data_IF_091749520489
#
_entry.id   IF_091749520489
#
_cell.length_a   1.000
_cell.length_b   1.000
_cell.length_c   1.000
_cell.angle_alpha   90.00
_cell.angle_beta   90.00
_cell.angle_gamma   90.00
#
_symmetry.space_group_name_H-M   'P 1'
#
loop_
_entity.id
_entity.type
_entity.pdbx_description
1 polymer ?
#
# COMPACT_ATOMS: atom_id res chain seq x y z
N UNK A 1 6.75 -13.97 -10.21
CA UNK A 1 6.80 -13.03 -9.18
C UNK A 1 5.82 -12.64 -8.78
N UNK A 2 5.97 -12.23 -6.99
CA UNK A 2 5.13 -11.71 -6.40
C UNK A 2 5.41 -10.18 -5.85
N UNK A 3 4.69 -9.14 -6.02
CA UNK A 3 4.30 -8.15 -5.57
C UNK A 3 3.70 -7.50 -4.90
N UNK A 4 4.27 -6.89 -3.05
CA UNK A 4 3.60 -6.08 -2.20
C UNK A 4 3.07 -4.97 -3.05
N UNK A 5 2.27 -4.22 -2.71
CA UNK A 5 1.65 -2.53 -3.41
C UNK A 5 1.14 -1.64 -2.56
N UNK A 6 1.74 -1.17 -1.45
CA UNK A 6 1.51 -0.17 -0.13
C UNK A 6 0.52 1.12 -1.04
N UNK A 7 -0.77 1.18 -0.69
CA UNK A 7 -2.14 2.06 -1.30
C UNK A 7 -2.10 2.57 -0.11
N UNK A 8 -1.81 4.17 -0.34
CA UNK A 8 -2.43 4.84 0.88
C UNK A 8 -3.32 6.17 0.20
N UNK A 9 -3.64 6.01 -1.15
CA UNK A 9 -4.61 6.98 -2.23
C UNK A 9 -3.90 8.58 -2.20
N UNK A 10 -2.50 8.64 -2.39
CA UNK A 10 -1.67 9.31 -2.67
C UNK A 10 -1.05 9.15 -4.02
N UNK A 11 -0.77 10.48 -4.87
CA UNK A 11 -0.56 10.93 -5.91
C UNK A 11 0.80 9.41 -6.43
N UNK A 12 1.90 9.64 -5.68
CA UNK A 12 2.91 9.01 -5.47
C UNK A 12 2.33 7.12 -5.52
N UNK A 13 1.95 6.61 -4.51
CA UNK A 13 1.30 5.41 -4.58
C UNK A 13 0.46 5.09 -5.71
N UNK A 14 -0.67 5.56 -6.49
CA UNK A 14 -0.76 5.58 -7.71
C UNK A 14 0.21 5.31 -8.69
N UNK A 15 1.25 6.16 -8.55
CA UNK A 15 2.15 6.19 -10.06
C UNK A 15 2.89 4.68 -9.38
N UNK A 16 3.38 4.21 -8.31
CA UNK A 16 3.33 3.07 -7.91
C UNK A 16 2.57 1.93 -8.82
N UNK A 17 1.17 1.81 -9.09
CA UNK A 17 0.46 0.85 -9.23
C UNK A 17 0.70 0.88 -10.63
N UNK A 18 0.80 2.60 -11.51
CA UNK A 18 1.06 2.83 -12.86
C UNK A 18 2.12 2.12 -13.47
N UNK A 19 3.56 2.18 -12.25
CA UNK A 19 4.72 1.54 -12.81
C UNK A 19 4.28 0.04 -12.96
N UNK A 20 4.13 -0.41 -12.10
CA UNK A 20 3.55 -1.90 -11.96
C UNK A 20 2.89 -2.77 -13.06
N UNK A 21 1.95 -1.93 -13.27
CA UNK A 21 1.37 -2.58 -14.31
C UNK A 21 1.87 -2.26 -15.48
N UNK A 22 2.78 -0.91 -15.97
CA UNK A 22 3.64 -1.30 -17.18
C UNK A 22 4.65 -2.44 -17.25
N UNK A 23 5.10 -2.71 -15.98
CA UNK A 23 6.46 -3.64 -15.91
C UNK A 23 5.63 -5.02 -16.19
N UNK A 24 4.47 -5.08 -15.48
CA UNK A 24 3.95 -6.92 -15.26
C UNK A 24 3.58 -6.81 -16.92
N UNK A 25 3.20 -5.93 -17.57
CA UNK A 25 2.67 -6.46 -19.06
C UNK A 25 3.81 -6.54 -19.86
N UNK A 26 5.12 -5.97 -19.74
CA UNK A 26 6.56 -6.49 -20.55
C UNK A 26 7.39 -8.09 -19.71
N UNK A 27 6.17 -8.63 -18.54
CA UNK A 27 7.01 -9.41 -18.55
C UNK A 27 6.93 -10.78 -18.77
N UNK A 28 7.81 -11.81 -18.76
CA UNK A 28 7.87 -13.08 -19.12
C UNK A 28 7.41 -13.60 -18.88
N UNK A 29 7.43 -13.47 -17.41
CA UNK A 29 7.08 -14.51 -16.28
C UNK A 29 5.96 -13.45 -15.59
N UNK A 30 4.82 -14.72 -15.35
CA UNK A 30 3.58 -14.32 -14.35
C UNK A 30 3.94 -13.33 -13.28
N UNK A 31 3.18 -12.38 -13.11
CA UNK A 31 3.21 -11.21 -12.37
C UNK A 31 1.81 -10.93 -11.12
N UNK A 32 2.00 -11.43 -10.03
CA UNK A 32 0.85 -11.94 -8.90
C UNK A 32 1.05 -10.18 -8.43
N UNK A 33 0.19 -9.36 -7.84
CA UNK A 33 0.28 -8.36 -7.08
C UNK A 33 -0.62 -8.16 -5.96
N UNK A 34 -0.14 -8.29 -4.77
CA UNK A 34 -0.79 -7.45 -3.51
C UNK A 34 -1.30 -6.10 -3.10
N UNK A 35 -2.15 -5.84 -3.46
CA UNK A 35 -2.51 -4.57 -3.67
C UNK A 35 -2.88 -4.04 -1.41
N UNK A 36 -2.26 -3.39 -0.57
CA UNK A 36 -2.73 -3.63 0.43
C UNK A 36 -2.55 -1.67 1.25
N UNK A 37 -3.81 -1.88 1.65
CA UNK A 37 -4.19 -0.68 2.77
C UNK A 37 -4.12 -0.49 4.05
N UNK A 38 -3.31 0.14 5.04
CA UNK A 38 -3.18 -0.02 6.26
C UNK A 38 -3.78 1.38 6.87
N UNK A 39 -4.65 1.09 7.57
CA UNK A 39 -4.73 2.32 8.93
C UNK A 39 -4.64 2.36 10.12
N UNK A 40 -3.34 3.35 10.79
CA UNK A 40 -3.14 3.31 11.93
C UNK A 40 -4.48 4.30 12.77
N UNK A 41 -4.94 3.36 13.74
CA UNK A 41 -6.00 3.91 14.51
C UNK A 41 -5.71 4.53 15.84
N UNK A 42 -4.19 4.76 16.07
CA UNK A 42 -3.72 5.69 16.88
C UNK A 42 -4.01 6.63 17.38
N UNK A 43 -4.31 7.53 16.33
CA UNK A 43 -4.85 8.89 15.90
C UNK A 43 -6.10 8.41 16.48
N UNK A 44 -7.26 7.86 16.36
CA UNK A 44 -8.47 7.70 16.55
C UNK A 44 -8.73 7.41 18.38
N UNK A 45 -8.07 7.56 18.76
CA UNK A 45 -8.05 6.84 20.40
C UNK A 45 -9.06 7.46 21.26
N UNK A 46 -9.42 8.99 21.01
CA UNK A 46 -10.35 9.87 21.75
C UNK A 46 -11.83 9.35 20.77
N UNK A 47 -11.26 9.36 19.60
CA UNK A 47 -13.05 8.97 18.86
C UNK A 47 -13.43 7.66 19.45
N UNK A 48 -12.81 6.49 20.09
CA UNK A 48 -13.52 5.35 20.13
C UNK A 48 -13.85 5.44 21.74
N UNK A 49 -13.97 6.16 22.49
CA UNK A 49 -14.69 6.21 23.18
C UNK A 49 -16.15 6.74 23.09
N UNK A 50 -16.45 7.04 22.03
CA UNK A 50 -17.49 7.80 21.98
C UNK A 50 -18.56 6.95 20.71
N UNK A 51 -17.61 6.30 19.91
CA UNK A 51 -18.17 6.00 18.83
C UNK A 51 -17.92 4.07 19.05
N UNK A 52 -18.89 3.03 18.87
CA UNK A 52 -19.18 1.94 18.46
C UNK A 52 -17.82 1.47 17.29
N UNK A 53 -16.68 0.26 17.85
CA UNK A 53 -15.84 0.14 16.98
C UNK A 53 -16.25 -0.70 15.80
N UNK A 54 -17.32 -1.18 15.71
CA UNK A 54 -17.94 -1.12 14.65
C UNK A 54 -17.97 -0.02 13.10
N UNK A 55 -18.18 1.36 13.88
CA UNK A 55 -18.46 2.35 12.90
C UNK A 55 -17.13 3.04 12.59
N UNK A 56 -16.04 2.36 13.54
CA UNK A 56 -14.89 3.02 13.15
C UNK A 56 -14.84 2.00 12.19
N UNK A 57 -14.39 0.94 12.33
CA UNK A 57 -14.01 -0.37 11.55
C UNK A 57 -14.59 -0.21 10.08
N UNK A 58 -15.73 0.09 9.83
CA UNK A 58 -16.74 0.13 8.56
C UNK A 58 -16.21 1.50 8.09
N UNK A 59 -15.46 2.83 8.33
CA UNK A 59 -15.37 3.89 8.31
C UNK A 59 -13.87 3.66 7.44
N UNK A 60 -13.03 3.04 8.19
CA UNK A 60 -12.07 2.80 7.97
C UNK A 60 -11.80 1.86 6.55
N UNK A 61 -12.58 0.78 6.74
CA UNK A 61 -12.97 -0.02 5.62
C UNK A 61 -13.47 0.64 4.29
N UNK A 62 -14.09 1.41 4.35
CA UNK A 62 -14.57 2.49 2.91
C UNK A 62 -13.59 3.43 2.77
N UNK A 63 -13.09 3.92 3.32
CA UNK A 63 -11.39 4.56 3.10
C UNK A 63 -10.77 4.05 2.59
N UNK A 64 -10.23 3.06 3.31
CA UNK A 64 -9.34 1.84 2.08
C UNK A 64 -9.81 1.64 0.89
N UNK A 65 -11.08 0.93 0.66
CA UNK A 65 -11.86 0.66 -0.65
C UNK A 65 -11.44 1.18 -1.73
N UNK A 66 -11.74 2.99 -1.11
CA UNK A 66 -11.70 4.41 -2.09
C UNK A 66 -10.25 4.16 -2.52
N UNK A 67 -9.26 3.97 -1.46
CA UNK A 67 -7.79 4.11 -2.01
C UNK A 67 -7.27 3.20 -2.84
N UNK A 68 -7.87 2.04 -2.60
CA UNK A 68 -7.48 1.00 -3.60
C UNK A 68 -8.60 1.11 -5.21
N UNK A 69 -9.33 1.46 -4.84
CA UNK A 69 -10.24 1.40 -6.35
C UNK A 69 -9.65 2.07 -7.43
N UNK A 70 -8.89 3.02 -7.44
CA UNK A 70 -7.80 3.57 -8.39
C UNK A 70 -6.46 2.80 -8.55
N UNK A 71 -5.95 1.88 -8.01
CA UNK A 71 -4.82 1.26 -7.88
C UNK A 71 -5.34 -0.07 -8.63
N UNK A 72 -6.51 -0.82 -8.47
CA UNK A 72 -7.35 -1.53 -8.45
C UNK A 72 -7.61 -1.07 -9.90
N UNK A 73 -8.26 -0.22 -10.99
CA UNK A 73 -8.32 -0.37 -12.27
C UNK A 73 -7.44 -0.20 -12.80
N UNK A 74 -6.27 0.93 -12.41
CA UNK A 74 -4.80 0.55 -13.27
C UNK A 74 -4.44 -0.86 -13.79
N UNK A 75 -4.10 -1.93 -12.69
CA UNK A 75 -4.00 -3.48 -12.93
C UNK A 75 -4.98 -3.96 -13.59
N UNK A 76 -6.08 -3.75 -13.90
CA UNK A 76 -7.11 -4.37 -14.24
C UNK A 76 -7.81 -3.96 -15.81
N UNK A 77 -7.38 -2.73 -15.96
CA UNK A 77 -6.83 -2.59 -17.38
C UNK A 77 -5.60 -2.82 -17.92
N UNK A 78 -4.26 -3.39 -17.15
CA UNK A 78 -3.21 -3.93 -17.71
C UNK A 78 -3.47 -5.26 -17.52
N UNK A 79 -4.55 -5.91 -17.27
CA UNK A 79 -4.71 -7.04 -17.08
C UNK A 79 -3.93 -7.92 -16.10
N UNK A 80 -3.60 -7.44 -15.15
CA UNK A 80 -2.86 -8.04 -13.82
C UNK A 80 -3.38 -8.69 -13.05
N UNK A 81 -3.26 -9.91 -12.54
CA UNK A 81 -3.59 -10.76 -11.95
C UNK A 81 -3.35 -9.67 -9.94
N UNK A 82 -4.14 -9.43 -9.72
CA UNK A 82 -3.97 -8.81 -7.93
C UNK A 82 -5.02 -9.24 -7.22
N UNK A 83 -4.63 -9.23 -5.58
CA UNK A 83 -5.62 -9.35 -5.12
C UNK A 83 -5.75 -8.03 -3.74
N UNK A 84 -6.36 -7.97 -2.88
CA UNK A 84 -6.49 -7.18 -1.80
C UNK A 84 -6.44 -7.23 -0.59
N UNK A 85 -5.37 -6.80 0.23
CA UNK A 85 -5.36 -6.67 1.51
C UNK A 85 -5.91 -5.68 2.51
N UNK A 86 -6.74 -5.30 3.34
CA UNK A 86 -6.99 -4.55 3.81
C UNK A 86 -6.29 -4.52 5.70
N UNK A 87 -5.45 -3.95 6.58
CA UNK A 87 -5.15 -3.87 7.68
C UNK A 87 -5.08 -2.55 8.13
N UNK A 88 -5.30 -2.86 9.66
CA UNK A 88 -5.34 -1.82 10.71
C UNK A 88 -3.76 -2.42 11.94
N UNK A 89 -3.27 -1.35 11.96
CA UNK A 89 -2.31 -1.29 13.01
C UNK A 89 -1.44 -0.61 12.60
N UNK A 90 -0.13 -0.64 13.33
CA UNK A 90 0.87 0.44 12.67
C UNK A 90 1.55 0.24 11.17
N UNK A 91 1.33 1.08 10.34
CA UNK A 91 1.30 0.84 8.49
C UNK A 91 2.92 0.04 8.54
N UNK A 92 3.98 0.13 8.59
CA UNK A 92 5.44 -0.40 8.58
C UNK A 92 5.34 -1.50 9.00
N UNK A 93 4.48 -1.76 9.88
CA UNK A 93 5.20 -3.01 10.54
C UNK A 93 4.06 -4.17 9.79
N UNK A 94 2.45 -3.69 9.85
CA UNK A 94 1.66 -4.51 8.59
C UNK A 94 2.43 -5.02 7.39
N UNK A 95 2.65 -4.00 6.63
CA UNK A 95 2.93 -3.74 5.74
C UNK A 95 4.62 -5.07 5.41
N UNK A 96 5.21 -4.98 6.55
CA UNK A 96 6.27 -5.79 6.53
C UNK A 96 5.69 -6.90 6.79
N UNK A 97 5.00 -7.04 7.73
CA UNK A 97 4.47 -8.65 8.18
C UNK A 97 3.78 -9.65 7.23
N UNK A 98 2.87 -8.71 6.23
CA UNK A 98 2.40 -9.32 4.88
C UNK A 98 3.30 -9.69 3.69
N UNK A 99 4.45 -8.99 4.16
CA UNK A 99 5.50 -9.19 2.64
C UNK A 99 6.45 -10.02 3.28
N UNK A 100 6.37 -10.65 4.53
CA UNK A 100 7.04 -12.06 5.03
C UNK A 100 6.12 -12.98 5.12
N UNK A 101 4.98 -13.02 5.67
CA UNK A 101 4.30 -14.12 5.29
C UNK A 101 3.46 -14.62 3.72
N UNK A 102 3.46 -13.80 3.03
CA UNK A 102 3.52 -14.54 2.07
C UNK A 102 4.12 -14.34 0.67
N UNK A 103 5.71 -14.39 1.08
CA UNK A 103 6.73 -14.67 0.41
C UNK A 103 6.93 -13.70 -0.62
N UNK A 104 6.63 -12.42 -0.87
CA UNK A 104 7.08 -11.93 -1.56
C UNK A 104 8.08 -11.31 -2.15
N UNK A 105 8.42 -11.37 -3.41
CA UNK A 105 9.64 -11.15 -4.08
C UNK A 105 10.28 -9.60 -4.42
N UNK A 106 9.57 -8.69 -3.94
CA UNK A 106 9.84 -7.21 -4.14
C UNK A 106 8.56 -6.29 -3.49
N UNK A 107 9.13 -5.79 -2.61
CA UNK A 107 7.80 -4.52 -2.35
C UNK A 107 8.46 -3.10 -3.49
N UNK A 108 7.33 -2.70 -4.22
CA UNK A 108 7.09 -1.14 -4.61
C UNK A 108 5.57 -0.22 -4.11
N UNK A 109 6.68 1.19 -4.08
CA UNK A 109 5.88 1.76 -3.32
C UNK A 109 6.03 3.19 -3.47
N UNK A 110 5.05 3.89 -3.14
CA UNK A 110 5.27 5.49 -3.75
C UNK A 110 6.79 6.20 -2.54
N UNK A 111 7.33 6.74 -2.98
CA UNK A 111 8.29 7.39 -2.15
C UNK A 111 7.96 8.36 -1.09
N UNK A 112 6.51 8.98 -1.48
CA UNK A 112 5.87 10.13 -0.45
C UNK A 112 4.20 9.62 -0.29
N UNK A 113 4.02 9.89 0.88
CA UNK A 113 2.91 9.49 1.46
C UNK A 113 1.76 10.86 1.20
N UNK A 114 0.71 10.66 2.21
CA UNK A 114 -0.29 12.17 1.80
C UNK A 114 0.47 13.09 2.29
N UNK A 115 1.00 13.46 3.12
CA UNK A 115 1.23 14.36 3.91
C UNK A 115 1.99 15.28 2.90
N UNK A 116 2.65 14.86 1.92
CA UNK A 116 2.99 15.97 0.54
C UNK A 116 3.89 17.46 1.41
N UNK A 117 4.48 17.13 1.92
CA UNK A 117 5.38 18.10 2.30
C UNK A 117 6.73 18.11 2.24
N UNK A 118 7.13 18.95 1.05
CA UNK A 118 8.23 19.58 0.80
C UNK A 118 8.60 18.35 -0.38
N UNK A 119 9.25 18.97 -1.47
CA UNK A 119 9.59 18.07 -2.69
C UNK A 119 10.51 17.18 -2.69
N UNK A 120 11.46 17.24 -1.76
CA UNK A 120 12.56 16.71 -1.20
C UNK A 120 12.87 15.30 -0.16
N UNK A 121 11.84 14.83 0.69
CA UNK A 121 12.01 14.22 1.25
C UNK A 121 10.99 13.06 1.07
N UNK A 122 11.43 11.71 1.60
CA UNK A 122 10.96 10.73 1.68
C UNK A 122 10.27 10.62 2.89
N UNK A 123 8.86 9.75 2.05
CA UNK A 123 7.91 10.07 3.13
C UNK A 123 8.32 9.00 4.63
N UNK A 124 7.98 8.81 5.45
CA UNK A 124 8.39 8.14 6.83
C UNK A 124 8.15 6.44 7.09
N UNK A 125 6.86 6.14 6.23
CA UNK A 125 6.56 5.02 5.72
C UNK A 125 7.65 4.36 4.78
N UNK A 126 7.88 4.70 3.76
CA UNK A 126 9.09 4.54 2.49
C UNK A 126 10.79 4.37 3.70
N UNK A 127 10.68 5.54 4.13
CA UNK A 127 11.95 5.22 4.93
C UNK A 127 12.22 4.16 5.81
N UNK A 128 11.28 3.45 7.32
CA UNK A 128 10.97 2.88 7.77
C UNK A 128 11.01 1.35 6.64
N UNK A 129 10.31 1.28 6.11
CA UNK A 129 10.46 0.06 4.93
C UNK A 129 11.67 -0.74 4.36
N UNK A 130 12.05 0.61 3.92
CA UNK A 130 13.42 0.53 2.53
C UNK A 130 14.48 0.33 3.95
N UNK A 131 14.36 0.72 4.88
CA UNK A 131 15.60 0.37 6.14
C UNK A 131 15.39 -1.11 7.01
N UNK A 132 14.33 -1.06 6.87
CA UNK A 132 13.58 -2.71 7.55
C UNK A 132 13.19 -3.59 6.95
N UNK A 133 12.71 -3.79 5.64
CA UNK A 133 12.58 -4.95 5.49
C UNK A 133 13.57 -5.79 4.88
N UNK A 134 13.13 -7.31 4.57
CA UNK A 134 13.58 -8.54 3.92
C UNK A 134 13.87 -8.56 2.62
N UNK A 135 12.79 -8.07 2.21
CA UNK A 135 12.53 -7.81 0.78
C UNK A 135 13.19 -6.68 0.19
N UNK A 136 13.57 -6.85 -1.72
CA UNK A 136 13.85 -5.50 -1.92
C UNK A 136 12.52 -4.51 -1.80
N UNK A 137 13.17 -3.26 -2.17
CA UNK A 137 12.19 -2.26 -1.49
C UNK A 137 12.48 -1.42 -3.18
N UNK A 138 11.48 -0.78 -4.09
CA UNK A 138 11.70 -0.09 -5.08
C UNK A 138 10.57 1.29 -4.78
N UNK A 139 10.86 2.10 -4.44
CA UNK A 139 10.36 3.21 -4.61
C UNK A 139 10.44 4.15 -6.06
N UNK A 140 8.33 4.96 -5.96
CA UNK A 140 8.72 4.92 -7.02
C UNK A 140 8.16 6.93 -6.47
N UNK A 141 8.16 7.97 -7.74
CA UNK A 141 8.07 9.21 -7.49
C UNK A 141 6.77 9.75 -7.56
#
# INVERSE_FOLDING_TARGET
>A
MKILLPIDGSKSSLNAAKYVAKTAKNSRSPVVVTLISVHDDAGLGHVKQFVAKSVVDDYLREVSEKELKAAQKVLDAAGVKHNIAIKRGHISDEIMALANKDKVDLIVMGAKGRSGFMDTLMGSVAQRISSCAKQPVLLIK
#
